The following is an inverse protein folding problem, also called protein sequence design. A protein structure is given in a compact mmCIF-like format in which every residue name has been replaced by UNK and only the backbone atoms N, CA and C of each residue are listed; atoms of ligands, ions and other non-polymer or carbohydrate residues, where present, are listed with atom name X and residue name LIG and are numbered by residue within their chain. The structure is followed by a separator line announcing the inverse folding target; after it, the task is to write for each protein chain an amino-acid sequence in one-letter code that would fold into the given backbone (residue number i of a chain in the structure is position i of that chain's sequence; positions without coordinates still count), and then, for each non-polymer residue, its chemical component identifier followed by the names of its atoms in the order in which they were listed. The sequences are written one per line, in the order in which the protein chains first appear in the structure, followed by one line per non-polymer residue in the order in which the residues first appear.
data_IF_549918745965
#
_entry.id   IF_549918745965
#
_cell.length_a   1.000
_cell.length_b   1.000
_cell.length_c   1.000
_cell.angle_alpha   90.00
_cell.angle_beta   90.00
_cell.angle_gamma   90.00
#
_symmetry.space_group_name_H-M   'P 1'
#
loop_
_entity.id
_entity.type
_entity.pdbx_description
1 polymer ?
#
# COMPACT_ATOMS: atom_id res chain seq x y z
N UNK A 1 3.21 -20.76 8.56
CA UNK A 1 2.50 -19.23 9.52
C UNK A 1 3.16 -17.71 8.46
N UNK A 2 2.39 -17.34 7.86
CA UNK A 2 2.64 -16.12 7.07
C UNK A 2 0.88 -15.06 6.79
N UNK A 3 0.38 -14.43 8.13
CA UNK A 3 -0.74 -13.74 8.53
C UNK A 3 -0.18 -12.73 9.25
N UNK A 4 1.02 -12.41 9.56
CA UNK A 4 1.82 -11.25 10.13
C UNK A 4 1.62 -10.00 9.69
N UNK A 5 1.38 -9.52 8.49
CA UNK A 5 2.30 -8.54 7.50
C UNK A 5 1.01 -7.47 7.60
N UNK A 6 -0.26 -7.65 7.57
CA UNK A 6 -1.22 -7.34 7.64
C UNK A 6 -1.77 -6.23 8.57
N UNK A 7 -1.19 -6.11 9.74
CA UNK A 7 -1.78 -5.34 10.44
C UNK A 7 -1.46 -3.74 10.66
N UNK A 8 -0.95 -3.00 9.61
CA UNK A 8 -1.32 -1.52 9.72
C UNK A 8 -1.39 -0.66 8.56
N UNK A 9 -2.32 -0.62 7.58
CA UNK A 9 -2.56 0.12 6.48
C UNK A 9 -3.28 1.44 6.60
N UNK A 10 -2.81 2.84 7.10
CA UNK A 10 -3.56 3.87 7.24
C UNK A 10 -4.87 3.57 8.38
N UNK A 11 -5.70 4.99 8.81
CA UNK A 11 -6.73 4.40 9.67
C UNK A 11 -7.46 3.06 9.74
N UNK A 12 -6.83 2.56 10.75
CA UNK A 12 -7.00 0.81 11.07
C UNK A 12 -8.64 0.34 11.05
N UNK A 13 -9.72 1.22 10.83
CA UNK A 13 -10.79 1.05 11.05
C UNK A 13 -11.01 1.54 9.42
N UNK A 14 -10.81 1.94 8.37
CA UNK A 14 -11.27 2.57 6.85
C UNK A 14 -11.63 1.06 5.94
N UNK A 15 -10.38 0.34 5.78
CA UNK A 15 -9.96 -0.26 4.86
C UNK A 15 -10.08 -1.85 5.59
N UNK A 16 -10.85 -2.38 5.08
CA UNK A 16 -10.56 -3.98 5.32
C UNK A 16 -9.69 -4.72 4.22
N UNK A 17 -8.39 -5.04 4.84
CA UNK A 17 -7.81 -5.64 3.40
C UNK A 17 -8.50 -7.40 3.34
N UNK A 18 -8.42 -7.22 1.76
CA UNK A 18 -8.70 -8.83 1.26
C UNK A 18 -7.59 -10.03 1.05
N UNK A 19 -6.53 -9.28 0.33
CA UNK A 19 -5.88 -10.35 -0.13
C UNK A 19 -4.59 -9.20 -0.50
N UNK A 20 -3.53 -9.93 -0.75
CA UNK A 20 -2.33 -9.56 -1.49
C UNK A 20 -2.28 -9.29 -3.15
N UNK A 21 -2.14 -9.27 -3.54
CA UNK A 21 -2.01 -8.79 -4.94
C UNK A 21 -0.80 -8.74 -5.61
N UNK A 22 -0.07 -8.09 -4.65
CA UNK A 22 1.48 -7.95 -5.40
C UNK A 22 2.57 -7.87 -4.14
N UNK A 23 3.85 -7.74 -4.53
CA UNK A 23 4.94 -8.04 -3.33
C UNK A 23 6.05 -7.60 -4.60
N UNK A 24 6.86 -6.80 -3.78
CA UNK A 24 8.22 -6.77 -4.36
C UNK A 24 9.19 -6.19 -2.65
N UNK A 25 10.21 -6.15 -3.11
CA UNK A 25 11.70 -5.97 -1.62
C UNK A 25 10.70 -4.97 -0.99
N UNK A 26 10.43 -3.70 -1.19
CA UNK A 26 10.21 -2.54 -0.55
C UNK A 26 8.22 -2.62 -0.24
N UNK A 27 8.05 -3.45 -1.49
CA UNK A 27 6.30 -2.99 -1.71
C UNK A 27 5.31 -4.25 -1.75
N UNK A 28 4.35 -3.58 -0.57
CA UNK A 28 3.22 -4.53 -0.99
C UNK A 28 1.77 -3.68 -1.52
N UNK A 29 1.34 -4.38 -2.12
CA UNK A 29 -0.03 -3.68 -2.91
C UNK A 29 -1.11 -5.11 -2.32
N UNK A 30 -2.03 -4.66 -2.18
CA UNK A 30 -3.27 -5.39 -1.53
C UNK A 30 -4.50 -4.97 -2.19
N UNK A 31 -5.28 -5.85 -2.32
CA UNK A 31 -6.89 -5.78 -2.86
C UNK A 31 -7.72 -5.15 -1.41
N UNK A 32 -8.10 -4.37 -1.13
CA UNK A 32 -8.70 -4.01 -0.11
C UNK A 32 -9.98 -3.36 -0.46
N UNK A 33 -10.94 -3.25 0.29
CA UNK A 33 -12.48 -2.57 0.67
C UNK A 33 -12.71 -1.32 1.36
N UNK A 34 -12.91 -0.70 1.22
CA UNK A 34 -13.16 0.85 1.43
C UNK A 34 -14.64 0.61 2.12
N UNK A 35 -14.64 0.56 4.06
CA UNK A 35 -15.41 0.38 4.55
C UNK A 35 -16.65 2.16 4.68
N UNK A 36 -16.30 2.57 3.97
CA UNK A 36 -17.18 3.87 4.10
C UNK A 36 -17.74 4.18 2.67
N UNK A 37 -17.24 3.72 1.85
CA UNK A 37 -18.06 3.09 0.42
C UNK A 37 -18.42 2.51 0.10
N UNK A 38 -18.01 1.44 0.59
CA UNK A 38 -18.00 -0.54 -0.04
C UNK A 38 -17.16 -0.44 -1.42
N UNK A 39 -16.25 0.67 -1.67
CA UNK A 39 -15.73 0.07 -2.99
C UNK A 39 -14.49 -0.82 -2.83
N UNK A 40 -14.43 -1.42 -4.18
CA UNK A 40 -12.81 -2.65 -4.04
C UNK A 40 -12.16 -0.88 -4.40
N UNK A 41 -10.83 -0.84 -3.81
CA UNK A 41 -9.81 -0.29 -3.74
C UNK A 41 -8.39 -1.17 -3.52
N UNK A 42 -7.00 -0.67 -4.30
CA UNK A 42 -6.07 -1.19 -4.16
C UNK A 42 -4.99 -0.19 -3.68
N UNK A 43 -4.58 -0.68 -2.34
CA UNK A 43 -3.66 -0.06 -1.39
C UNK A 43 -2.05 -0.52 -1.77
N UNK A 44 -1.84 0.04 -2.08
CA UNK A 44 0.08 0.20 -2.52
C UNK A 44 1.03 0.85 -0.88
N UNK A 45 1.49 -0.26 -0.30
CA UNK A 45 2.56 0.29 0.87
C UNK A 45 3.94 0.19 0.20
N UNK A 46 4.49 0.79 0.30
CA UNK A 46 5.87 1.00 0.55
C UNK A 46 6.86 1.58 1.89
N UNK A 47 7.41 0.28 2.04
CA UNK A 47 8.21 0.43 3.21
C UNK A 47 9.57 1.47 2.62
N UNK A 48 10.19 1.83 3.86
CA UNK A 48 11.87 2.19 3.67
C UNK A 48 11.99 3.90 2.37
N UNK A 49 10.79 4.45 2.04
CA UNK A 49 11.06 5.47 1.45
C UNK A 49 12.14 6.63 1.17
N UNK A 50 12.34 6.09 2.36
CA UNK A 50 13.51 7.58 3.41
C UNK A 50 14.93 6.93 2.91
N UNK A 51 15.20 5.85 2.86
CA UNK A 51 16.75 4.95 3.22
C UNK A 51 17.45 5.58 2.04
N UNK A 52 16.91 5.66 0.41
CA UNK A 52 17.46 6.35 -0.46
C UNK A 52 17.07 7.48 -0.93
N UNK A 53 17.48 8.41 -1.21
CA UNK A 53 16.80 9.60 -2.15
C UNK A 53 16.22 9.13 -3.44
N UNK A 54 17.04 8.25 -4.23
CA UNK A 54 16.51 8.08 -5.34
C UNK A 54 15.16 7.05 -5.32
N UNK A 55 14.53 6.25 -4.34
CA UNK A 55 13.60 5.27 -4.05
C UNK A 55 12.34 6.80 -3.70
N UNK A 56 13.02 7.97 -2.66
CA UNK A 56 11.72 8.98 -2.53
C UNK A 56 11.78 9.74 -3.48
N UNK A 57 12.43 9.86 -4.76
CA UNK A 57 12.27 10.59 -6.25
C UNK A 57 11.48 9.89 -6.69
N UNK A 58 11.92 8.84 -6.81
CA UNK A 58 10.75 7.50 -8.06
C UNK A 58 9.46 7.85 -7.62
N UNK A 59 9.47 7.03 -6.15
CA UNK A 59 7.77 7.49 -5.47
C UNK A 59 7.22 9.05 -6.32
N UNK A 60 7.46 10.02 -6.00
CA UNK A 60 7.28 11.30 -6.60
C UNK A 60 6.84 11.12 -7.79
N UNK A 61 7.87 10.85 -8.38
CA UNK A 61 7.51 10.80 -9.83
C UNK A 61 6.12 9.94 -9.94
N UNK A 62 6.47 8.64 -9.68
CA UNK A 62 5.16 7.61 -9.63
C UNK A 62 3.54 8.42 -9.55
N UNK A 63 3.62 9.49 -7.90
CA UNK A 63 2.47 9.99 -7.28
C UNK A 63 2.25 10.85 -8.58
N UNK A 64 3.23 11.64 -9.02
CA UNK A 64 3.18 12.59 -10.25
C UNK A 64 2.17 12.21 -11.28
N UNK A 65 2.61 11.30 -11.82
CA UNK A 65 2.10 10.35 -13.08
C UNK A 65 0.54 10.09 -13.22
N UNK A 66 0.25 9.84 -12.15
CA UNK A 66 -1.20 9.27 -11.49
C UNK A 66 -2.13 10.38 -11.92
N UNK A 67 -1.47 12.08 -12.39
CA UNK A 67 -2.78 12.86 -12.26
C UNK A 67 -2.65 14.03 -13.20
#
# INVERSE_FOLDING_TARGET
MQQNQVKKYGNANRYRILRIIGKRNYEIVCAAVDMHTGEKVAIKKINNVFEHISDALRMLREVKLLR
#
